data_IF_924781281133
#
_entry.id   IF_924781281133
#
_cell.length_a   1.000
_cell.length_b   1.000
_cell.length_c   1.000
_cell.angle_alpha   90.00
_cell.angle_beta   90.00
_cell.angle_gamma   90.00
#
_symmetry.space_group_name_H-M   'P 1'
#
loop_
_entity.id
_entity.type
_entity.pdbx_description
1 polymer ?
#
# COMPACT_ATOMS: atom_id res chain seq x y z
N UNK A 1 17.44 9.94 22.91
CA UNK A 1 17.11 8.74 22.73
C UNK A 1 16.34 8.52 23.94
N UNK A 2 14.92 7.99 23.69
CA UNK A 2 13.97 7.93 24.77
C UNK A 2 13.49 6.00 24.70
N UNK A 3 13.99 5.67 26.12
CA UNK A 3 13.55 4.26 26.13
C UNK A 3 12.22 3.51 27.13
N UNK A 4 11.62 3.24 26.66
CA UNK A 4 10.56 2.65 27.57
C UNK A 4 10.40 1.49 27.47
N UNK A 5 9.94 0.77 29.10
CA UNK A 5 9.57 -0.39 29.51
C UNK A 5 9.04 -0.61 30.36
N UNK A 6 7.72 -0.77 30.49
CA UNK A 6 6.93 -1.75 29.38
C UNK A 6 6.49 -0.51 28.57
N UNK A 7 5.94 -0.80 27.50
CA UNK A 7 5.33 0.07 26.26
C UNK A 7 4.13 1.22 27.33
N UNK A 8 4.42 2.46 26.98
CA UNK A 8 3.24 3.21 27.10
C UNK A 8 2.40 3.73 26.59
N UNK A 9 2.52 3.23 25.39
CA UNK A 9 1.27 3.62 24.58
C UNK A 9 0.78 2.46 23.31
N UNK A 10 -0.43 2.66 23.10
CA UNK A 10 -0.99 1.63 22.17
C UNK A 10 -1.09 2.26 20.76
N UNK A 11 -1.17 1.80 19.64
CA UNK A 11 -1.46 2.35 18.14
C UNK A 11 -2.97 2.05 18.43
N UNK A 12 -3.59 2.95 17.95
CA UNK A 12 -5.06 3.39 17.49
C UNK A 12 -5.41 2.92 15.93
N UNK A 13 -5.27 2.26 15.32
CA UNK A 13 -5.12 2.54 13.90
C UNK A 13 -6.55 3.75 13.21
N UNK A 14 -7.43 3.69 14.62
CA UNK A 14 -8.53 3.98 13.54
C UNK A 14 -8.27 5.70 13.65
N UNK A 15 -7.21 6.26 14.60
CA UNK A 15 -7.22 7.56 14.22
C UNK A 15 -5.42 7.96 13.75
N UNK A 16 -5.06 7.20 13.59
CA UNK A 16 -3.45 7.06 13.73
C UNK A 16 -2.52 7.87 14.79
N UNK A 17 -3.30 7.54 15.89
CA UNK A 17 -3.19 7.96 17.35
C UNK A 17 -2.39 6.93 18.00
N UNK A 18 -1.89 7.46 19.33
CA UNK A 18 -1.72 6.55 20.75
C UNK A 18 -2.56 6.79 21.77
N UNK A 19 -3.18 5.48 22.51
CA UNK A 19 -3.63 5.67 23.58
C UNK A 19 -2.50 4.82 24.25
N UNK A 20 -2.84 5.31 26.27
CA UNK A 20 -2.13 4.58 27.06
C UNK A 20 -2.23 2.87 26.77
N UNK A 21 -1.01 2.59 26.87
CA UNK A 21 -1.25 1.25 26.54
C UNK A 21 -1.71 0.36 28.07
N UNK A 22 -2.33 -0.86 27.91
CA UNK A 22 -3.25 -1.62 28.63
C UNK A 22 -1.81 -2.68 29.56
N UNK A 23 -0.55 -2.69 29.10
CA UNK A 23 0.34 -2.98 30.27
C UNK A 23 0.12 -2.14 31.34
N UNK A 24 0.64 -3.20 32.50
CA UNK A 24 0.63 -3.09 33.64
C UNK A 24 1.36 -2.85 33.99
N UNK A 25 2.16 -1.42 34.65
CA UNK A 25 3.51 -1.44 35.34
C UNK A 25 4.20 -2.41 36.29
N UNK A 26 5.60 -2.36 36.39
CA UNK A 26 6.04 -3.30 37.47
C UNK A 26 5.85 -2.91 38.89
N UNK A 27 5.82 -3.22 39.64
CA UNK A 27 5.85 -2.87 41.06
C UNK A 27 7.19 -3.15 41.47
N UNK A 28 7.41 -1.45 41.56
CA UNK A 28 9.42 -1.77 41.84
C UNK A 28 8.83 -1.47 43.43
N UNK A 29 9.64 -2.40 44.53
CA UNK A 29 9.85 -1.84 45.95
C UNK A 29 11.13 -1.26 46.37
N UNK A 30 11.27 -0.72 47.53
CA UNK A 30 12.80 0.27 47.72
C UNK A 30 13.69 -0.88 47.88
N UNK A 31 14.87 -0.66 47.26
CA UNK A 31 16.14 -1.67 46.73
C UNK A 31 15.94 -2.24 45.49
N UNK A 32 15.20 -2.20 44.85
CA UNK A 32 15.16 -2.90 43.73
C UNK A 32 15.99 -2.07 42.60
N UNK A 33 16.58 -2.76 41.69
CA UNK A 33 17.36 -2.09 40.88
C UNK A 33 16.84 -2.41 39.78
N UNK A 34 16.49 -1.57 38.33
CA UNK A 34 16.12 -1.54 36.83
C UNK A 34 17.84 -1.44 36.24
N UNK A 35 18.26 -2.47 35.89
CA UNK A 35 19.12 -2.49 34.41
C UNK A 35 19.07 -2.26 33.37
N UNK A 36 18.99 -1.32 32.52
CA UNK A 36 18.72 -1.60 31.22
C UNK A 36 20.50 -1.21 30.43
N UNK A 37 20.54 -2.67 29.74
CA UNK A 37 21.98 -2.55 29.14
C UNK A 37 21.39 -1.36 27.66
N UNK A 38 21.91 -1.06 27.12
CA UNK A 38 22.51 -0.08 26.26
C UNK A 38 23.83 -0.18 25.17
N UNK A 39 23.52 -0.60 23.76
CA UNK A 39 25.15 -1.00 22.92
C UNK A 39 24.56 -0.04 22.05
N UNK A 40 25.51 1.02 21.82
CA UNK A 40 25.93 1.81 20.57
C UNK A 40 27.19 1.60 19.90
N UNK A 41 26.72 0.93 18.58
CA UNK A 41 27.84 0.97 17.34
C UNK A 41 27.95 1.78 16.53
N UNK A 42 28.91 2.61 16.43
CA UNK A 42 29.68 3.43 15.53
C UNK A 42 30.39 2.70 14.46
N UNK A 43 30.66 3.04 13.13
CA UNK A 43 31.19 2.00 12.55
C UNK A 43 31.42 2.70 10.82
N UNK A 44 32.40 2.94 9.98
CA UNK A 44 32.22 3.68 8.79
C UNK A 44 31.66 2.93 7.86
N UNK A 45 30.69 3.03 6.80
CA UNK A 45 30.63 2.77 5.83
C UNK A 45 30.91 2.77 4.57
N UNK A 46 31.23 2.56 3.44
CA UNK A 46 32.03 3.21 2.17
C UNK A 46 30.38 3.67 1.53
N UNK A 47 29.51 3.01 1.25
CA UNK A 47 28.23 2.82 0.78
C UNK A 47 26.81 2.58 1.82
N UNK A 48 25.90 2.55 1.28
CA UNK A 48 24.45 2.02 1.78
C UNK A 48 24.25 0.77 1.46
N UNK A 49 24.84 -0.27 0.49
CA UNK A 49 24.83 -1.98 0.75
C UNK A 49 25.83 -2.66 2.01
N UNK A 50 27.17 -1.64 1.75
CA UNK A 50 28.28 -1.97 3.13
C UNK A 50 27.59 -1.35 4.62
N UNK A 51 26.66 -0.30 4.28
CA UNK A 51 26.23 0.17 5.96
C UNK A 51 25.14 -0.92 6.21
N UNK A 52 24.02 -1.41 5.58
CA UNK A 52 23.42 -2.72 5.66
C UNK A 52 23.51 -3.71 6.25
N UNK A 53 24.87 -4.36 5.35
CA UNK A 53 25.57 -5.18 5.45
C UNK A 53 26.06 -5.55 6.78
N UNK A 54 26.93 -4.09 7.31
CA UNK A 54 27.26 -3.89 8.37
C UNK A 54 26.17 -4.08 10.05
N UNK A 55 24.78 -3.23 9.18
CA UNK A 55 23.87 -3.80 10.46
C UNK A 55 23.30 -4.84 10.44
N UNK A 56 23.14 -5.69 9.51
CA UNK A 56 22.83 -6.80 9.77
C UNK A 56 23.59 -7.71 10.08
N UNK A 57 25.10 -7.45 10.67
CA UNK A 57 25.68 -8.44 10.61
C UNK A 57 25.58 -8.46 12.78
N UNK A 58 26.03 -6.80 13.01
CA UNK A 58 25.36 -6.62 14.42
C UNK A 58 24.71 -6.87 15.09
N UNK A 59 23.09 -7.14 14.18
CA UNK A 59 21.85 -7.82 13.99
C UNK A 59 22.14 -8.69 14.53
N UNK A 60 22.67 -9.85 13.99
CA UNK A 60 23.03 -11.00 14.03
C UNK A 60 23.51 -11.32 15.54
N UNK A 61 24.54 -10.92 15.60
CA UNK A 61 25.16 -10.66 17.53
C UNK A 61 24.24 -10.52 18.44
N UNK A 62 23.12 -9.90 18.46
CA UNK A 62 21.86 -9.50 19.55
C UNK A 62 20.96 -10.85 19.15
N UNK A 63 20.44 -10.50 17.73
CA UNK A 63 19.26 -12.07 17.76
C UNK A 63 19.59 -13.58 18.35
N UNK A 64 19.12 -13.93 19.02
CA UNK A 64 19.15 -15.52 19.59
C UNK A 64 19.45 -16.54 18.50
N UNK A 65 20.54 -17.26 18.27
CA UNK A 65 20.78 -18.26 17.18
C UNK A 65 19.31 -19.26 16.56
N UNK A 66 18.32 -18.62 17.52
CA UNK A 66 16.58 -19.41 16.87
C UNK A 66 16.45 -19.39 15.15
N UNK A 67 16.94 -20.41 14.28
CA UNK A 67 15.93 -20.15 13.10
C UNK A 67 15.15 -19.65 12.91
N UNK A 68 14.82 -18.68 12.31
CA UNK A 68 13.75 -18.30 11.93
C UNK A 68 12.50 -19.23 11.71
N UNK A 69 11.84 -19.80 12.04
CA UNK A 69 10.43 -20.87 12.08
C UNK A 69 9.61 -20.22 11.30
N UNK A 70 10.18 -20.62 9.68
CA UNK A 70 9.16 -20.65 8.76
C UNK A 70 8.11 -21.22 9.54
N UNK A 71 7.23 -20.55 10.01
CA UNK A 71 5.29 -20.93 10.62
C UNK A 71 4.71 -21.48 9.53
N UNK A 72 4.50 -21.16 8.70
CA UNK A 72 3.90 -21.17 7.37
C UNK A 72 4.87 -21.16 6.20
N UNK A 73 4.40 -22.44 5.51
CA UNK A 73 5.03 -22.30 3.69
C UNK A 73 5.01 -21.28 3.16
N UNK A 74 5.58 -20.88 2.03
CA UNK A 74 5.43 -19.51 0.98
C UNK A 74 3.66 -20.27 0.32
N UNK A 75 3.67 -21.08 -0.04
CA UNK A 75 2.89 -21.14 -0.73
C UNK A 75 1.48 -20.92 0.25
N UNK A 76 1.37 -21.81 1.42
CA UNK A 76 0.42 -20.99 2.13
C UNK A 76 0.15 -19.80 2.06
N UNK A 77 1.40 -19.52 2.89
CA UNK A 77 1.27 -17.49 2.92
C UNK A 77 0.16 -17.30 1.54
N UNK A 78 0.97 -17.13 0.60
CA UNK A 78 0.45 -16.87 -0.98
C UNK A 78 -0.98 -17.31 -1.10
N UNK A 79 -1.36 -18.41 -0.90
CA UNK A 79 -2.51 -18.76 -1.07
C UNK A 79 -3.76 -17.95 0.18
N UNK A 80 -3.26 -17.53 1.47
CA UNK A 80 -3.87 -16.27 2.22
C UNK A 80 -4.06 -15.46 1.68
N UNK A 81 -2.68 -14.78 1.46
CA UNK A 81 -2.96 -13.77 0.58
C UNK A 81 -4.09 -13.41 -0.34
N UNK A 82 -4.22 -14.22 -1.30
CA UNK A 82 -5.23 -14.19 -2.63
C UNK A 82 -6.18 -14.69 -2.48
N UNK A 83 -6.55 -15.11 -1.16
CA UNK A 83 -7.76 -15.25 -0.67
C UNK A 83 -8.39 -13.84 0.30
N UNK A 84 -7.53 -13.30 0.62
CA UNK A 84 -7.34 -11.77 1.90
C UNK A 84 -8.05 -10.79 0.58
N UNK A 85 -6.98 -11.03 -0.56
CA UNK A 85 -7.93 -10.30 -1.50
C UNK A 85 -9.14 -10.69 -2.32
N UNK A 86 -9.40 -11.89 -2.94
CA UNK A 86 -10.47 -12.55 -3.22
C UNK A 86 -11.78 -12.12 -2.22
N UNK A 87 -11.90 -12.11 -0.95
CA UNK A 87 -12.86 -12.08 -0.37
C UNK A 87 -13.13 -10.04 -0.09
N UNK A 88 -12.66 -9.50 -0.75
CA UNK A 88 -12.13 -7.70 -1.20
C UNK A 88 -13.18 -8.00 -2.09
N UNK A 89 -13.22 -8.65 -2.86
CA UNK A 89 -13.73 -8.49 -4.55
C UNK A 89 -15.37 -8.10 -4.46
N UNK A 90 -15.50 -6.77 -4.69
CA UNK A 90 -17.27 -6.58 -4.29
C UNK A 90 -17.39 -6.89 -5.59
N UNK A 91 -19.01 -7.51 -5.58
CA UNK A 91 -19.89 -8.02 -6.71
C UNK A 91 -21.07 -7.08 -6.25
N UNK A 92 -21.35 -5.91 -7.19
CA UNK A 92 -22.14 -4.85 -7.59
C UNK A 92 -22.86 -5.12 -8.41
N UNK A 93 -24.05 -4.72 -8.94
CA UNK A 93 -25.49 -4.66 -10.66
C UNK A 93 -24.35 -4.18 -11.20
N UNK A 94 -24.16 -2.77 -11.49
CA UNK A 94 -22.91 -2.49 -11.89
C UNK A 94 -21.83 -2.23 -12.49
N UNK A 95 -21.14 -2.40 -10.98
CA UNK A 95 -19.85 -2.27 -10.92
C UNK A 95 -19.29 -3.34 -10.37
N UNK A 96 -18.59 -3.73 -10.34
CA UNK A 96 -17.09 -5.49 -9.87
C UNK A 96 -15.67 -4.57 -9.86
N UNK A 97 -14.96 -4.63 -8.64
CA UNK A 97 -13.95 -4.44 -8.78
C UNK A 97 -13.09 -4.81 -6.95
N UNK A 98 -11.90 -4.88 -7.50
CA UNK A 98 -11.02 -5.18 -5.87
C UNK A 98 -11.39 -3.86 -4.94
N UNK A 99 -12.14 -4.20 -3.54
CA UNK A 99 -11.50 -2.74 -2.28
C UNK A 99 -10.50 -3.09 -1.91
N UNK A 100 -9.96 -1.50 -1.48
CA UNK A 100 -8.70 -1.91 -0.33
C UNK A 100 -8.94 -2.66 0.76
N UNK A 101 -9.92 -2.38 1.61
CA UNK A 101 -9.79 -3.30 3.04
C UNK A 101 -11.68 -3.94 2.80
N UNK A 102 -12.00 -3.81 4.16
CA UNK A 102 -13.24 -4.43 4.35
C UNK A 102 -14.22 -2.91 3.96
N UNK A 103 -14.53 -2.45 3.04
CA UNK A 103 -15.39 -1.54 2.52
C UNK A 103 -15.76 -1.67 1.28
N UNK A 104 -17.22 -0.98 0.62
CA UNK A 104 -17.79 -1.25 -0.47
C UNK A 104 -17.30 0.50 -1.49
N UNK A 105 -16.38 1.20 -1.04
CA UNK A 105 -15.40 1.99 -1.71
C UNK A 105 -14.13 1.56 -2.09
N UNK A 106 -13.63 2.15 -3.64
CA UNK A 106 -12.64 2.34 -4.20
C UNK A 106 -11.16 3.26 -3.99
N UNK A 107 -10.17 2.99 -3.48
CA UNK A 107 -9.09 4.55 -3.12
C UNK A 107 -8.47 3.93 -4.24
N UNK A 108 -7.91 5.08 -4.69
CA UNK A 108 -6.68 5.14 -5.42
C UNK A 108 -5.86 5.40 -4.55
N UNK A 109 -4.40 5.19 -5.43
CA UNK A 109 -2.98 4.42 -4.56
C UNK A 109 -3.08 3.93 -3.47
N UNK A 110 -1.74 3.87 -2.74
CA UNK A 110 -1.72 3.39 -1.41
C UNK A 110 -2.06 1.60 -1.48
N UNK A 111 -2.74 0.95 -0.63
CA UNK A 111 -3.33 0.02 -0.81
C UNK A 111 -4.87 -0.39 -1.77
N UNK A 112 -5.06 0.95 -2.44
CA UNK A 112 -6.20 0.72 -3.65
C UNK A 112 -6.43 -0.43 -4.37
N UNK A 113 -7.53 -0.45 -4.55
CA UNK A 113 -7.90 -1.27 -5.91
C UNK A 113 -6.97 -1.55 -7.28
N UNK A 114 -6.16 -0.32 -7.12
CA UNK A 114 -5.47 -0.64 -8.97
C UNK A 114 -3.91 -1.10 -8.15
N UNK A 115 -3.61 -1.09 -6.65
CA UNK A 115 -2.56 -1.90 -6.65
C UNK A 115 -2.57 -3.03 -6.13
N UNK A 116 -4.02 -3.85 -5.81
CA UNK A 116 -4.07 -5.14 -4.99
C UNK A 116 -4.33 -5.90 -6.36
N UNK A 117 -4.72 -5.12 -7.36
CA UNK A 117 -4.71 -6.03 -8.66
C UNK A 117 -3.79 -6.33 -9.02
N UNK A 118 -2.51 -5.98 -9.23
CA UNK A 118 -1.36 -6.06 -9.42
C UNK A 118 -0.38 -8.28 -9.04
N UNK A 119 -0.92 -8.27 -8.04
CA UNK A 119 -0.48 -9.08 -7.75
C UNK A 119 -1.70 -10.50 -8.11
N UNK A 120 -3.11 -10.19 -8.67
CA UNK A 120 -4.26 -11.04 -8.73
C UNK A 120 -3.63 -10.57 -10.34
N UNK A 121 -3.38 -10.40 -11.20
CA UNK A 121 -2.82 -10.21 -12.46
C UNK A 121 -1.78 -11.08 -12.51
N UNK A 122 -0.67 -11.14 -11.45
CA UNK A 122 0.54 -11.83 -11.66
C UNK A 122 0.55 -13.63 -11.41
N UNK A 123 -1.06 -13.97 -11.38
CA UNK A 123 -1.77 -15.37 -11.46
C UNK A 123 -1.54 -15.78 -12.26
N UNK A 124 -1.88 -14.79 -13.85
CA UNK A 124 -1.84 -15.21 -15.17
C UNK A 124 -3.25 -15.94 -15.65
N UNK A 125 -4.15 -16.39 -14.56
CA UNK A 125 -5.27 -17.26 -15.37
C UNK A 125 -6.85 -15.95 -15.80
N UNK A 126 -7.46 -16.78 -16.18
CA UNK A 126 -8.65 -15.94 -16.83
C UNK A 126 -9.23 -15.31 -16.06
N UNK A 127 -9.52 -16.21 -14.81
CA UNK A 127 -10.41 -15.81 -13.67
C UNK A 127 -10.17 -14.42 -13.40
N UNK A 128 -8.70 -14.52 -12.70
CA UNK A 128 -8.10 -13.03 -12.00
C UNK A 128 -8.41 -12.09 -13.10
N UNK A 129 -7.93 -12.60 -14.53
CA UNK A 129 -7.78 -11.66 -15.23
C UNK A 129 -9.20 -10.60 -15.41
N UNK A 130 -10.09 -11.36 -15.57
CA UNK A 130 -11.38 -10.75 -15.76
C UNK A 130 -11.89 -9.68 -14.71
N UNK A 131 -11.41 -10.15 -13.06
CA UNK A 131 -12.02 -9.29 -12.08
C UNK A 131 -10.79 -8.26 -12.06
N UNK A 132 -9.86 -8.25 -12.70
CA UNK A 132 -8.70 -7.04 -12.97
C UNK A 132 -9.39 -6.15 -13.62
N UNK A 133 -10.10 -6.43 -15.11
CA UNK A 133 -10.30 -5.85 -15.89
C UNK A 133 -11.69 -4.97 -15.78
N UNK A 134 -12.28 -5.63 -14.59
CA UNK A 134 -13.61 -5.10 -14.29
C UNK A 134 -13.17 -4.13 -13.11
N UNK A 135 -12.30 -4.14 -12.23
CA UNK A 135 -11.40 -2.93 -11.69
C UNK A 135 -11.21 -2.09 -12.15
N UNK A 136 -9.98 -2.04 -13.56
CA UNK A 136 -9.68 -1.02 -14.14
C UNK A 136 -11.13 -0.35 -14.97
N UNK A 137 -12.10 -1.21 -15.51
CA UNK A 137 -13.06 -0.47 -15.92
C UNK A 137 -13.62 0.81 -14.86
N UNK A 138 -14.14 0.12 -13.72
CA UNK A 138 -14.49 1.13 -12.64
C UNK A 138 -13.67 2.09 -12.02
N UNK A 139 -12.04 1.45 -12.02
CA UNK A 139 -11.18 2.63 -11.55
C UNK A 139 -10.84 3.91 -12.48
N UNK A 140 -10.39 3.11 -13.55
CA UNK A 140 -10.23 3.94 -14.28
C UNK A 140 -11.03 5.12 -15.72
N UNK A 141 -12.36 3.72 -15.78
CA UNK A 141 -13.26 5.21 -16.42
C UNK A 141 -13.81 6.04 -15.59
N UNK A 142 -13.84 5.85 -13.96
CA UNK A 142 -14.75 6.82 -13.19
C UNK A 142 -13.78 7.57 -12.40
N UNK A 143 -14.08 8.95 -11.87
CA UNK A 143 -12.95 9.63 -10.88
C UNK A 143 -12.13 9.95 -11.20
N UNK A 144 -12.52 10.56 -12.58
CA UNK A 144 -10.79 11.17 -12.72
C UNK A 144 -11.67 12.97 -13.22
N UNK A 145 -10.71 14.15 -12.99
CA UNK A 145 -10.79 15.52 -13.14
C UNK A 145 -10.51 15.83 -14.00
N UNK A 146 -11.19 17.12 -14.93
CA UNK A 146 -10.78 17.79 -16.30
C UNK A 146 -9.15 18.15 -16.10
N UNK A 147 -8.49 18.03 -14.78
CA UNK A 147 -7.27 18.31 -14.71
C UNK A 147 -6.27 16.96 -15.57
N UNK A 148 -7.48 16.16 -15.56
CA UNK A 148 -6.46 14.46 -15.92
C UNK A 148 -5.61 13.63 -14.63
N UNK A 149 -6.01 14.59 -13.35
CA UNK A 149 -5.73 13.86 -12.21
C UNK A 149 -7.39 13.02 -11.32
N UNK A 150 -6.96 11.53 -10.69
CA UNK A 150 -8.05 11.01 -10.37
C UNK A 150 -8.44 11.85 -9.13
N UNK A 151 -9.35 11.54 -8.76
CA UNK A 151 -9.93 11.94 -7.13
C UNK A 151 -9.28 10.48 -5.71
N UNK A 152 -9.65 11.24 -4.94
CA UNK A 152 -9.16 10.15 -4.43
C UNK A 152 -9.89 8.89 -3.56
N UNK A 153 -11.62 9.19 -3.85
CA UNK A 153 -12.27 8.15 -3.37
C UNK A 153 -13.40 8.02 -4.08
N UNK A 154 -13.66 6.43 -4.62
CA UNK A 154 -14.92 6.17 -5.01
C UNK A 154 -15.68 5.17 -4.94
N UNK A 155 -17.25 5.87 -4.75
CA UNK A 155 -18.70 4.70 -4.05
C UNK A 155 -18.72 3.53 -4.62
N UNK A 156 -19.23 2.56 -4.43
CA UNK A 156 -19.98 1.56 -5.12
C UNK A 156 -20.66 2.30 -6.59
N UNK A 157 -21.32 3.35 -6.41
CA UNK A 157 -22.06 3.66 -7.50
C UNK A 157 -21.27 4.66 -8.52
N UNK A 158 -20.03 4.43 -8.42
CA UNK A 158 -18.93 5.18 -9.05
C UNK A 158 -19.16 6.75 -9.33
N UNK A 159 -19.71 7.15 -7.92
CA UNK A 159 -19.39 8.87 -7.77
C UNK A 159 -18.14 9.02 -6.57
N UNK A 160 -17.65 10.23 -6.91
CA UNK A 160 -16.99 10.54 -6.45
C UNK A 160 -16.98 11.10 -4.46
N UNK A 161 -16.52 10.35 -3.77
CA UNK A 161 -16.78 9.99 -2.32
C UNK A 161 -16.32 10.99 -1.90
N UNK A 162 -14.51 11.37 -2.22
CA UNK A 162 -13.55 11.86 -1.68
C UNK A 162 -12.75 12.45 -2.88
N UNK A 163 -12.19 13.84 -2.90
CA UNK A 163 -11.68 14.67 -3.82
C UNK A 163 -9.86 14.11 -2.93
N UNK A 164 -9.87 14.24 -2.35
CA UNK A 164 -8.24 14.25 -0.75
C UNK A 164 -8.10 13.19 -0.35
N UNK A 165 -9.09 12.06 -0.01
CA UNK A 165 -9.37 11.76 1.03
C UNK A 165 -10.21 12.35 2.63
N UNK A 166 -10.65 13.74 2.32
CA UNK A 166 -10.46 14.21 3.37
C UNK A 166 -11.86 15.37 3.05
N UNK A 167 -13.01 15.19 3.96
CA UNK A 167 -14.48 16.06 3.61
C UNK A 167 -13.60 17.47 3.74
N UNK A 168 -12.72 17.77 4.65
CA UNK A 168 -12.43 19.21 5.26
C UNK A 168 -11.48 19.96 3.71
N UNK A 169 -11.19 19.08 3.05
CA UNK A 169 -10.09 19.78 1.90
C UNK A 169 -10.92 19.39 0.24
N UNK A 170 -12.12 19.67 0.33
CA UNK A 170 -12.66 19.28 -1.18
C UNK A 170 -11.96 20.20 -2.39
N UNK A 171 -11.46 18.98 -3.44
CA UNK A 171 -10.89 19.71 -4.63
C UNK A 171 -9.10 19.75 -4.71
N UNK A 172 -8.51 19.03 -3.52
CA UNK A 172 -7.19 19.33 -3.08
C UNK A 172 -6.61 17.41 -3.22
N UNK A 173 -6.67 17.15 -4.29
CA UNK A 173 -5.95 15.93 -4.34
C UNK A 173 -4.59 15.51 -4.14
N UNK A 174 -4.32 14.06 -3.61
CA UNK A 174 -2.84 13.68 -3.06
C UNK A 174 -2.23 13.14 -4.11
N UNK A 175 -0.49 14.22 -4.86
CA UNK A 175 -0.15 13.88 -5.73
C UNK A 175 0.40 12.35 -5.80
N UNK A 176 0.58 11.91 -4.61
CA UNK A 176 1.47 10.86 -4.04
C UNK A 176 0.37 9.51 -4.83
N UNK A 177 -0.64 9.87 -4.00
CA UNK A 177 -1.92 8.49 -5.09
C UNK A 177 -2.01 8.55 -6.43
N UNK A 178 -1.75 9.87 -6.98
CA UNK A 178 -1.99 9.25 -8.39
C UNK A 178 -0.74 9.26 -8.93
N UNK A 179 0.48 9.82 -8.76
CA UNK A 179 1.37 8.38 -9.05
C UNK A 179 1.62 7.54 -9.07
N UNK A 180 1.06 6.79 -7.72
CA UNK A 180 1.15 5.72 -7.20
C UNK A 180 -0.04 4.48 -8.45
N UNK A 181 -1.41 5.38 -9.09
CA UNK A 181 -2.47 4.69 -10.07
C UNK A 181 -1.27 4.88 -10.94
N UNK A 182 -0.55 5.78 -11.49
CA UNK A 182 0.74 5.85 -12.85
C UNK A 182 1.24 4.91 -12.99
N UNK A 183 2.46 4.35 -11.98
CA UNK A 183 3.15 3.43 -11.40
C UNK A 183 2.69 2.57 -11.56
N UNK A 184 1.45 1.63 -10.98
CA UNK A 184 0.83 0.08 -11.02
C UNK A 184 0.43 0.17 -12.04
N UNK A 185 -0.45 1.06 -13.00
CA UNK A 185 -0.99 0.74 -14.54
C UNK A 185 -0.34 0.59 -14.94
N UNK A 186 1.09 1.25 -15.03
CA UNK A 186 2.32 1.13 -16.40
C UNK A 186 2.87 -0.76 -16.25
N UNK A 187 2.97 -0.63 -14.29
CA UNK A 187 3.70 -2.79 -14.27
C UNK A 187 2.77 -3.10 -15.07
N UNK A 188 1.60 -3.15 -14.68
CA UNK A 188 0.00 -3.98 -15.18
C UNK A 188 0.09 -4.24 -16.46
N UNK A 189 0.27 -3.15 -17.50
CA UNK A 189 0.57 -3.02 -18.75
C UNK A 189 1.74 -3.74 -18.98
N UNK A 190 2.63 -3.56 -18.31
CA UNK A 190 3.98 -4.54 -18.88
C UNK A 190 3.58 -5.95 -18.77
N UNK A 191 3.08 -5.58 -17.38
CA UNK A 191 2.95 -7.36 -17.27
C UNK A 191 1.92 -8.06 -18.28
N UNK A 192 0.84 -7.55 -18.34
CA UNK A 192 -0.09 -8.27 -19.37
C UNK A 192 0.66 -8.14 -21.01
N UNK A 193 1.96 -7.43 -21.67
CA UNK A 193 2.09 -7.45 -22.61
C UNK A 193 3.73 -8.71 -23.08
N UNK A 194 4.38 -9.03 -21.05
CA UNK A 194 5.25 -10.16 -20.76
C UNK A 194 4.36 -11.61 -20.62
N UNK A 195 2.90 -11.46 -20.52
CA UNK A 195 1.93 -12.28 -20.48
C UNK A 195 1.35 -13.03 -22.05
N UNK A 196 1.85 -12.23 -23.04
CA UNK A 196 1.32 -12.35 -23.98
C UNK A 196 -0.08 -11.89 -24.26
N UNK A 197 -0.69 -11.19 -23.14
CA UNK A 197 -1.89 -10.49 -23.04
C UNK A 197 -2.21 -9.75 -23.21
N UNK A 198 -1.53 -8.59 -23.96
CA UNK A 198 -1.61 -7.04 -24.31
C UNK A 198 -2.83 -6.69 -25.33
N UNK A 199 -3.68 -7.90 -25.96
CA UNK A 199 -5.19 -7.46 -26.35
C UNK A 199 -5.56 -7.19 -25.59
N UNK A 200 -5.63 -7.41 -24.28
CA UNK A 200 -6.78 -7.31 -23.04
C UNK A 200 -6.65 -5.98 -22.76
N UNK A 201 -5.52 -5.02 -23.04
CA UNK A 201 -5.13 -3.73 -22.47
C UNK A 201 -6.10 -2.72 -23.43
N UNK A 202 -7.19 -2.06 -22.94
CA UNK A 202 -8.68 -1.28 -23.52
C UNK A 202 -7.57 -0.15 -23.86
N UNK A 203 -8.11 0.68 -24.88
CA UNK A 203 -7.60 1.71 -25.35
C UNK A 203 -8.17 2.98 -24.48
N UNK A 204 -9.23 2.88 -24.10
CA UNK A 204 -9.70 3.57 -23.14
C UNK A 204 -8.63 3.80 -21.58
N UNK A 205 -7.91 2.60 -21.62
CA UNK A 205 -7.45 2.75 -20.14
C UNK A 205 -6.09 3.44 -20.33
N UNK A 206 -5.88 3.17 -21.96
CA UNK A 206 -4.34 3.62 -22.11
C UNK A 206 -4.71 5.42 -22.41
N UNK A 207 -5.87 5.67 -22.94
CA UNK A 207 -6.01 7.02 -22.62
C UNK A 207 -6.13 7.88 -21.59
N UNK A 208 -6.68 7.15 -20.53
CA UNK A 208 -6.60 7.81 -18.98
C UNK A 208 -5.23 7.57 -18.59
N UNK A 209 -4.82 6.44 -18.54
CA UNK A 209 -2.86 6.70 -18.16
C UNK A 209 -2.02 7.66 -18.57
N UNK A 210 -1.98 8.03 -20.07
CA UNK A 210 -1.65 8.97 -20.48
C UNK A 210 -1.96 10.69 -20.04
N UNK A 211 -3.06 10.33 -19.97
CA UNK A 211 -3.77 11.80 -19.90
C UNK A 211 -3.10 11.78 -18.42
N UNK A 212 -3.38 11.20 -17.26
CA UNK A 212 -2.83 11.03 -15.99
C UNK A 212 -1.19 11.81 -15.92
N UNK A 213 -0.26 10.91 -16.72
CA UNK A 213 0.83 11.37 -17.13
C UNK A 213 1.35 12.96 -18.01
N UNK A 214 0.14 13.14 -18.71
CA UNK A 214 0.15 14.28 -19.30
C UNK A 214 0.14 15.30 -18.23
N UNK A 215 -0.83 14.79 -17.22
CA UNK A 215 -1.15 16.03 -15.88
C UNK A 215 0.05 16.03 -15.17
N UNK A 216 1.03 14.93 -14.80
CA UNK A 216 2.01 15.37 -14.14
C UNK A 216 3.30 15.96 -14.73
N UNK A 217 2.66 15.91 -16.12
CA UNK A 217 4.31 16.87 -17.01
C UNK A 217 3.68 17.90 -16.90
N UNK A 218 2.67 18.75 -16.93
CA UNK A 218 2.08 20.09 -16.87
C UNK A 218 2.15 20.53 -15.85
N UNK A 219 1.73 19.75 -14.47
CA UNK A 219 2.19 20.35 -13.28
C UNK A 219 3.73 20.97 -13.19
N UNK A 220 4.71 19.83 -13.40
CA UNK A 220 6.20 20.14 -13.25
C UNK A 220 6.55 20.98 -13.99
N UNK A 221 5.89 21.41 -15.17
CA UNK A 221 6.54 22.77 -16.15
C UNK A 221 5.53 23.71 -15.77
N UNK A 222 4.16 23.76 -14.74
CA UNK A 222 4.19 25.29 -14.42
C UNK A 222 4.23 25.37 -12.93
N UNK A 223 4.05 24.48 -11.85
CA UNK A 223 5.19 24.96 -10.81
C UNK A 223 6.31 24.16 -10.55
N UNK A 224 7.11 24.00 -11.17
CA UNK A 224 8.48 23.55 -11.11
C UNK A 224 8.93 22.32 -9.88
N UNK A 225 7.78 21.46 -9.32
CA UNK A 225 8.29 20.64 -8.32
C UNK A 225 7.68 19.78 -8.70
#
# INVERSE_FOLDING_TARGET
>A
MVISAPGVREYKPEFIGFSPSPDRGVSVQPGDKIVIRVEKVDFEAADVPALLSRFMSERKLHTDSRTPRNLMPMSEVLARMVRNIEERYHEGDKWQYYCPENADWMSYGWIGGLMNTYPMLALGDDFHLQRVKNTFDFGLLNGYGESGYYYDVLGADGKVLYRDGSKLNPGIGLTRKNADVLYWMVKQFMLLQKQGKQAAIRLEWNKRVKALADAFVRTWQTEGT
#
